data_IF_101366886126
#
_entry.id   IF_101366886126
#
_cell.length_a   1.000
_cell.length_b   1.000
_cell.length_c   1.000
_cell.angle_alpha   90.00
_cell.angle_beta   90.00
_cell.angle_gamma   90.00
#
_symmetry.space_group_name_H-M   'P 1'
#
loop_
_entity.id
_entity.type
_entity.pdbx_description
1 polymer ?
#
# COMPACT_ATOMS: atom_id res chain seq x y z
N UNK A 1 -16.08 5.87 -24.94
CA UNK A 1 -15.17 5.52 -25.12
C UNK A 1 -14.18 5.64 -23.97
N UNK A 2 -14.41 4.82 -23.28
CA UNK A 2 -12.88 4.23 -22.60
C UNK A 2 -12.19 5.30 -21.69
N UNK A 3 -12.70 5.89 -20.43
CA UNK A 3 -11.78 7.22 -19.65
C UNK A 3 -11.30 5.88 -18.48
N UNK A 4 -12.22 5.21 -18.44
CA UNK A 4 -11.82 4.51 -17.44
C UNK A 4 -10.37 3.18 -17.44
N UNK A 5 -10.36 2.65 -18.44
CA UNK A 5 -9.19 2.02 -18.92
C UNK A 5 -8.09 2.52 -18.61
N UNK A 6 -7.73 3.85 -19.07
CA UNK A 6 -6.40 4.66 -19.00
C UNK A 6 -5.85 4.19 -17.18
N UNK A 7 -6.80 4.35 -16.29
CA UNK A 7 -6.74 4.76 -14.94
C UNK A 7 -6.05 3.53 -14.44
N UNK A 8 -6.81 2.02 -15.18
CA UNK A 8 -6.70 0.82 -14.40
C UNK A 8 -5.00 0.51 -15.01
N UNK A 9 -5.16 0.79 -15.76
CA UNK A 9 -3.82 0.50 -16.75
C UNK A 9 -2.32 1.39 -16.13
N UNK A 10 -2.75 2.37 -15.69
CA UNK A 10 -1.65 3.41 -15.18
C UNK A 10 -1.81 2.86 -13.51
N UNK A 11 -2.62 2.40 -13.24
CA UNK A 11 -2.37 1.78 -11.15
C UNK A 11 -1.75 0.87 -11.86
N UNK A 12 -2.05 0.00 -12.35
CA UNK A 12 -1.19 -1.36 -12.56
C UNK A 12 0.49 -1.36 -12.70
N UNK A 13 0.12 -0.23 -14.12
CA UNK A 13 1.75 0.02 -14.27
C UNK A 13 2.71 0.58 -13.09
N UNK A 14 1.71 0.97 -12.15
CA UNK A 14 2.78 1.87 -11.13
C UNK A 14 3.02 1.08 -10.13
N UNK A 15 1.72 -0.16 -9.99
CA UNK A 15 1.83 -1.67 -9.20
C UNK A 15 2.97 -2.39 -9.13
N UNK A 16 3.65 -2.35 -10.64
CA UNK A 16 4.23 -2.72 -11.21
C UNK A 16 5.71 -2.63 -10.88
N UNK A 17 5.77 -1.19 -10.68
CA UNK A 17 7.28 -0.15 -10.68
C UNK A 17 7.85 -0.54 -9.30
N UNK A 18 6.17 0.05 -8.54
CA UNK A 18 6.74 -0.15 -7.03
C UNK A 18 7.28 -1.61 -6.57
N UNK A 19 6.59 -2.75 -7.14
CA UNK A 19 7.65 -3.77 -7.08
C UNK A 19 8.49 -4.35 -7.74
N UNK A 20 8.92 -3.29 -8.52
CA UNK A 20 10.75 -3.31 -9.34
C UNK A 20 11.21 -3.00 -8.50
N UNK A 21 11.14 -1.68 -8.04
CA UNK A 21 11.85 -0.74 -7.05
C UNK A 21 12.14 -1.66 -5.44
N UNK A 22 11.19 -2.76 -5.29
CA UNK A 22 11.43 -3.23 -3.58
C UNK A 22 10.46 -4.76 -4.00
N UNK A 23 11.61 -5.59 -4.55
CA UNK A 23 11.05 -6.87 -4.91
C UNK A 23 10.54 -7.47 -3.17
N UNK A 24 10.74 -7.34 -2.43
CA UNK A 24 10.19 -8.11 -1.46
C UNK A 24 8.82 -7.47 -1.00
N UNK A 25 8.12 -6.78 -2.05
CA UNK A 25 6.80 -6.13 -1.70
C UNK A 25 5.58 -7.02 -2.61
N UNK A 26 4.85 -7.68 -1.77
CA UNK A 26 4.09 -8.49 -2.56
C UNK A 26 2.95 -7.27 -3.26
N UNK A 27 2.17 -7.81 -4.61
CA UNK A 27 1.74 -7.20 -5.18
C UNK A 27 0.34 -6.30 -4.34
N UNK A 28 -0.48 -6.95 -3.65
CA UNK A 28 -1.56 -6.25 -2.50
C UNK A 28 -0.61 -5.34 -1.66
N UNK A 29 0.89 -5.12 -0.99
CA UNK A 29 1.41 -4.51 -0.44
C UNK A 29 1.92 -2.78 -1.33
N UNK A 30 2.52 -3.75 -2.34
CA UNK A 30 2.14 -2.60 -3.61
C UNK A 30 1.13 -1.83 -4.00
N UNK A 31 0.10 -2.20 -4.29
CA UNK A 31 -0.98 -1.83 -4.78
C UNK A 31 -1.69 -0.68 -3.22
N UNK A 32 -1.20 -1.07 -1.92
CA UNK A 32 -1.73 -0.43 -0.68
C UNK A 32 -1.14 0.86 -1.03
N UNK A 33 0.31 1.10 -0.93
CA UNK A 33 1.21 2.05 -1.52
C UNK A 33 0.51 2.92 -2.42
N UNK A 34 0.68 2.50 -3.81
CA UNK A 34 0.35 3.30 -4.50
C UNK A 34 -1.21 3.71 -4.76
N UNK A 35 -1.79 3.25 -4.11
CA UNK A 35 -3.46 3.50 -3.88
C UNK A 35 -3.72 4.96 -2.90
N UNK A 36 -2.40 4.66 -1.88
CA UNK A 36 -2.46 5.87 -0.65
C UNK A 36 -1.67 7.42 -1.60
N UNK A 37 -1.00 6.05 -2.38
CA UNK A 37 -0.21 7.92 -2.92
C UNK A 37 -1.15 8.16 -4.05
N UNK A 38 -2.27 8.09 -4.69
CA UNK A 38 -2.54 8.51 -5.62
C UNK A 38 -4.00 8.57 -5.21
N UNK A 39 -4.03 9.00 -3.81
CA UNK A 39 -5.39 9.45 -2.91
C UNK A 39 -6.29 8.70 -3.00
N UNK A 40 -6.72 7.48 -3.63
CA UNK A 40 -7.15 6.25 -3.66
C UNK A 40 -8.24 5.62 -2.89
N UNK A 41 -6.66 5.11 -1.75
CA UNK A 41 -7.42 4.49 -0.21
C UNK A 41 -6.52 4.87 0.91
N UNK A 42 -6.99 5.25 1.75
CA UNK A 42 -6.14 5.61 3.16
C UNK A 42 -6.58 5.19 3.79
N UNK A 43 -7.18 3.41 4.10
CA UNK A 43 -7.59 2.62 4.94
C UNK A 43 -7.81 1.77 4.50
N UNK A 44 -7.98 0.28 5.29
CA UNK A 44 -8.13 -1.18 5.00
C UNK A 44 -8.89 -1.51 4.31
N UNK A 45 -10.67 -0.78 4.59
CA UNK A 45 -11.91 -1.23 4.14
C UNK A 45 -12.06 -0.36 2.67
N UNK A 46 -11.53 0.89 2.25
CA UNK A 46 -11.99 1.29 1.30
C UNK A 46 -11.08 0.49 0.41
N UNK A 47 -9.77 0.40 0.57
CA UNK A 47 -8.96 -0.36 -0.52
C UNK A 47 -9.47 -1.98 -0.60
N UNK A 48 -10.18 -2.63 0.64
CA UNK A 48 -10.38 -3.95 0.08
C UNK A 48 -12.01 -3.67 -0.85
N UNK A 49 -12.69 -2.67 -0.65
CA UNK A 49 -13.94 -2.44 -1.51
C UNK A 49 -13.66 -2.04 -2.92
N UNK A 50 -12.65 -1.15 -2.86
CA UNK A 50 -11.87 -0.93 -4.32
C UNK A 50 -11.87 -2.20 -5.09
N UNK A 51 -10.69 -2.69 -4.54
CA UNK A 51 -10.06 -4.11 -5.79
C UNK A 51 -10.84 -5.26 -5.74
N UNK A 52 -12.11 -5.68 -4.46
CA UNK A 52 -13.22 -6.40 -4.62
C UNK A 52 -12.10 -7.90 -3.71
N UNK A 53 -11.31 -7.14 -2.75
CA UNK A 53 -10.37 -8.40 -1.76
C UNK A 53 -11.42 -8.58 -0.46
N UNK A 54 -10.91 -9.57 -0.36
CA UNK A 54 -10.93 -9.81 1.24
C UNK A 54 -10.91 -8.94 2.56
N UNK A 55 -11.45 -7.89 3.27
CA UNK A 55 -10.50 -7.29 4.05
C UNK A 55 -9.71 -7.93 5.54
N UNK A 56 -9.62 -9.17 5.48
CA UNK A 56 -8.73 -9.83 6.41
C UNK A 56 -7.47 -9.98 5.48
N UNK A 57 -7.47 -10.34 4.32
CA UNK A 57 -6.14 -10.23 3.63
C UNK A 57 -5.35 -8.93 3.20
N UNK A 58 -6.47 -8.03 3.52
CA UNK A 58 -6.08 -6.57 3.44
C UNK A 58 -5.21 -5.85 4.90
N UNK A 59 -5.85 -6.35 6.03
CA UNK A 59 -5.31 -6.22 7.53
C UNK A 59 -3.75 -7.24 7.39
N UNK A 60 -3.83 -8.69 7.01
CA UNK A 60 -2.67 -8.99 6.98
C UNK A 60 -1.59 -8.53 6.62
N UNK A 61 -1.86 -8.31 5.14
CA UNK A 61 -0.44 -7.24 4.71
C UNK A 61 0.02 -5.93 4.86
N UNK A 62 -1.09 -5.20 5.81
CA UNK A 62 -0.97 -4.07 6.28
C UNK A 62 -0.41 -3.92 7.71
N UNK A 63 -0.42 -5.13 9.06
CA UNK A 63 0.30 -5.59 9.06
C UNK A 63 1.91 -5.95 9.54
N UNK A 64 2.08 -6.69 8.42
CA UNK A 64 3.37 -7.26 7.76
C UNK A 64 3.96 -5.93 7.33
N UNK A 65 3.22 -5.06 6.17
CA UNK A 65 3.74 -3.66 6.54
C UNK A 65 4.46 -2.81 7.10
N UNK A 66 3.55 -2.81 8.62
CA UNK A 66 3.61 -2.06 10.09
C UNK A 66 5.09 -2.34 10.51
N UNK A 67 5.42 -4.08 10.18
CA UNK A 67 6.66 -4.67 10.64
C UNK A 67 8.27 -3.65 9.68
N UNK A 68 7.88 -3.30 8.49
CA UNK A 68 8.39 -2.59 8.29
C UNK A 68 8.89 -1.27 8.28
N UNK A 69 9.90 -0.79 9.15
CA UNK A 69 10.31 0.46 8.98
C UNK A 69 9.95 1.87 8.13
N UNK A 70 9.80 2.46 7.73
CA UNK A 70 9.50 3.69 7.02
C UNK A 70 8.64 3.37 5.71
N UNK A 71 7.80 2.29 5.50
CA UNK A 71 7.55 1.96 4.42
C UNK A 71 5.29 2.84 4.54
N UNK A 72 4.90 2.77 5.42
CA UNK A 72 3.81 2.90 5.92
C UNK A 72 3.46 3.56 7.54
N UNK A 73 2.93 4.58 7.86
CA UNK A 73 2.75 4.73 9.55
C UNK A 73 1.15 4.42 9.72
N UNK A 74 0.68 3.84 10.95
CA UNK A 74 -0.77 3.73 11.28
C UNK A 74 -1.19 5.06 11.58
N UNK A 75 -2.48 5.62 11.80
CA UNK A 75 -2.67 7.02 11.87
C UNK A 75 -3.33 6.71 12.91
N UNK A 76 -4.44 5.37 12.83
CA UNK A 76 -5.78 5.02 13.56
C UNK A 76 -6.05 3.73 13.42
N UNK A 77 -6.39 3.07 14.19
CA UNK A 77 -7.39 1.74 14.44
C UNK A 77 -8.80 1.61 15.30
N UNK A 78 -9.76 1.77 14.07
CA UNK A 78 -11.08 1.44 15.32
C UNK A 78 -11.43 -0.17 15.55
N UNK A 79 -10.46 -0.65 16.38
CA UNK A 79 -11.26 -1.69 17.19
C UNK A 79 -12.54 -2.89 16.94
N UNK A 80 -13.72 -1.80 16.93
CA UNK A 80 -15.14 -2.37 16.31
C UNK A 80 -15.29 -3.19 15.21
N UNK A 81 -14.67 -2.63 14.25
CA UNK A 81 -14.60 -2.64 13.14
C UNK A 81 -13.37 -3.36 12.25
N UNK A 82 -12.49 -3.47 12.63
CA UNK A 82 -10.88 -3.82 12.39
C UNK A 82 -9.98 -2.84 10.85
N UNK A 83 -10.99 -1.84 11.30
CA UNK A 83 -10.48 -0.89 10.02
C UNK A 83 -8.98 -0.19 10.69
N UNK A 84 -8.02 0.18 9.98
CA UNK A 84 -6.53 0.42 9.60
C UNK A 84 -6.72 1.63 9.00
N UNK A 85 -6.29 2.96 9.21
CA UNK A 85 -6.31 4.13 8.59
C UNK A 85 -4.83 4.22 8.55
N UNK A 86 -4.04 5.05 7.62
CA UNK A 86 -2.50 4.23 7.20
C UNK A 86 -2.29 6.09 6.49
N UNK A 87 -0.85 6.33 6.57
CA UNK A 87 -0.66 7.42 5.53
C UNK A 87 0.76 6.78 5.00
N UNK A 88 1.40 7.01 4.20
CA UNK A 88 2.92 7.14 3.38
C UNK A 88 3.87 7.94 4.33
N UNK A 89 5.06 7.82 4.70
CA UNK A 89 6.04 8.70 5.21
C UNK A 89 6.22 9.42 3.91
N UNK A 90 6.82 10.60 3.99
CA UNK A 90 7.61 11.84 2.88
C UNK A 90 8.43 10.56 2.06
N UNK A 91 8.79 10.48 0.68
CA UNK A 91 9.28 10.21 -0.17
C UNK A 91 11.07 10.20 0.48
N UNK A 92 11.55 11.45 1.01
CA UNK A 92 12.88 11.19 1.67
C UNK A 92 13.30 10.31 2.86
N UNK A 93 11.87 9.68 3.31
CA UNK A 93 12.05 8.63 4.16
C UNK A 93 12.43 7.39 3.87
N UNK A 94 11.06 7.07 2.44
CA UNK A 94 11.04 6.04 1.72
C UNK A 94 12.28 5.58 1.40
N UNK A 95 13.15 6.60 0.73
CA UNK A 95 14.46 5.78 -0.11
C UNK A 95 15.30 5.76 1.10
N UNK A 96 15.50 5.48 2.75
CA UNK A 96 16.41 5.21 3.26
C UNK A 96 16.20 3.80 4.12
N UNK A 97 15.01 3.17 3.60
CA UNK A 97 15.26 1.57 3.71
C UNK A 97 16.18 0.86 2.78
N UNK A 98 16.75 1.46 1.77
CA UNK A 98 17.61 1.09 1.02
C UNK A 98 19.32 0.01 1.32
N UNK A 99 19.18 0.72 2.72
CA UNK A 99 20.47 0.16 3.09
C UNK A 99 20.69 -0.36 4.52
N UNK A 100 20.12 -1.83 4.71
CA UNK A 100 20.78 -2.34 5.97
C UNK A 100 20.31 -3.80 5.64
N UNK A 101 21.52 -4.53 4.92
CA UNK A 101 22.01 -5.99 4.81
C UNK A 101 23.44 -6.15 4.46
N UNK A 102 24.31 -5.45 4.76
CA UNK A 102 25.44 -6.19 5.33
C UNK A 102 26.05 -5.92 6.63
N UNK A 103 26.06 -7.10 7.24
CA UNK A 103 26.93 -7.96 8.36
C UNK A 103 27.00 -9.39 8.49
#
# INVERSE_FOLDING_TARGET
>A
MSEKAPEIDRFLALVAAAQAGDGRLTTIQAGLLVAAELGIAHDSRSFARRLGIAHSLVLRELNALTERNGVIEIVKRDPKTMRMHYTLPPASRRKHGRQSASH
#
